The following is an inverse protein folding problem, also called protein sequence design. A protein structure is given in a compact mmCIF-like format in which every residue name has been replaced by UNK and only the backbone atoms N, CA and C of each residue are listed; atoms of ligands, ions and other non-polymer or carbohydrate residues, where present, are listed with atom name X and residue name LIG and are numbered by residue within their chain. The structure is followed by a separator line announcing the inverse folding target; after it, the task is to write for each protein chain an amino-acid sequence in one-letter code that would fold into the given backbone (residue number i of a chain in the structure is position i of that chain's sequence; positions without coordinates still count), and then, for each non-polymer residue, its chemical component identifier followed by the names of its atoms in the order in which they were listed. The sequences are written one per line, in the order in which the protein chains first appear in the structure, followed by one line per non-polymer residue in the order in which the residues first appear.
data_IF_140127222258
#
_entry.id   IF_140127222258
#
_cell.length_a   1.000
_cell.length_b   1.000
_cell.length_c   1.000
_cell.angle_alpha   90.00
_cell.angle_beta   90.00
_cell.angle_gamma   90.00
#
_symmetry.space_group_name_H-M   'P 1'
#
loop_
_entity.id
_entity.type
_entity.pdbx_description
1 polymer ?
#
# COMPACT_ATOMS: atom_id res chain seq x y z
N UNK A 1 -3.48 -2.39 -3.89
CA UNK A 1 -2.49 -1.91 -4.74
C UNK A 1 -1.58 -2.82 -5.08
N UNK A 2 -0.68 -3.10 -6.38
CA UNK A 2 0.37 -3.83 -6.51
C UNK A 2 1.55 -3.17 -6.53
N UNK A 3 1.39 -1.46 -6.99
CA UNK A 3 2.79 -0.42 -6.75
C UNK A 3 3.14 -0.26 -4.96
N UNK A 4 4.19 0.07 -4.88
CA UNK A 4 4.99 0.36 -4.01
C UNK A 4 5.92 2.02 -3.76
N UNK A 5 6.32 2.34 -2.48
CA UNK A 5 6.65 3.45 -2.18
C UNK A 5 8.09 3.67 -2.38
N UNK A 6 9.46 4.39 -3.16
CA UNK A 6 10.55 3.77 -3.59
C UNK A 6 11.29 5.01 -3.59
N UNK A 7 12.08 5.48 -4.73
CA UNK A 7 12.91 5.82 -5.14
C UNK A 7 13.29 6.09 -6.99
N UNK A 8 13.37 7.29 -7.35
CA UNK A 8 13.86 7.03 -8.66
C UNK A 8 15.02 7.93 -8.43
N UNK A 9 16.45 7.26 -8.87
CA UNK A 9 17.54 8.23 -9.55
C UNK A 9 17.75 9.18 -10.35
N UNK A 10 17.97 10.59 -9.99
CA UNK A 10 17.73 11.70 -10.98
C UNK A 10 19.54 11.72 -11.00
N UNK A 11 19.80 12.80 -11.80
CA UNK A 11 21.47 13.70 -11.84
C UNK A 11 22.03 13.64 -10.99
N UNK A 12 23.26 13.48 -10.89
CA UNK A 12 24.41 13.11 -9.59
C UNK A 12 23.86 12.09 -8.76
N UNK A 13 23.74 12.11 -7.54
CA UNK A 13 23.36 11.16 -6.38
C UNK A 13 21.93 11.95 -5.96
N UNK A 14 21.13 12.64 -6.63
CA UNK A 14 19.96 12.70 -6.34
C UNK A 14 19.05 11.88 -6.26
N UNK A 15 18.27 11.90 -5.42
CA UNK A 15 16.83 10.79 -5.47
C UNK A 15 15.57 11.24 -5.45
N UNK A 16 14.27 11.08 -6.34
CA UNK A 16 12.75 11.44 -6.48
C UNK A 16 12.06 10.76 -5.60
N UNK A 17 11.05 11.10 -4.71
CA UNK A 17 10.24 10.02 -4.34
C UNK A 17 9.75 9.44 -4.83
N UNK A 18 9.01 8.15 -4.85
CA UNK A 18 8.01 7.69 -5.37
C UNK A 18 6.85 7.70 -4.16
N UNK A 19 5.90 8.01 -4.53
CA UNK A 19 4.75 8.48 -3.01
C UNK A 19 5.33 8.68 -2.53
N UNK A 20 5.47 8.50 -1.13
CA UNK A 20 5.12 9.36 0.18
C UNK A 20 6.38 9.03 1.61
N UNK A 21 7.20 8.15 0.63
CA UNK A 21 8.37 7.46 1.65
C UNK A 21 8.82 8.03 2.41
N UNK A 22 8.99 7.58 3.85
CA UNK A 22 9.67 8.29 5.20
C UNK A 22 10.98 7.87 5.15
N UNK A 23 11.55 8.99 4.68
CA UNK A 23 13.88 9.43 4.04
C UNK A 23 13.65 9.47 5.15
N UNK A 24 14.99 8.39 6.00
CA UNK A 24 15.50 8.46 7.05
C UNK A 24 17.00 7.81 6.54
N UNK A 25 17.87 8.87 6.96
CA UNK A 25 19.52 8.89 6.45
C UNK A 25 20.11 7.35 7.07
N UNK A 26 20.77 6.08 6.79
CA UNK A 26 21.22 5.45 6.72
C UNK A 26 20.54 4.15 6.58
N UNK A 27 19.38 4.48 5.84
CA UNK A 27 18.38 3.26 5.61
C UNK A 27 18.85 2.69 4.28
N UNK A 28 18.82 1.37 3.89
CA UNK A 28 19.19 1.02 3.06
C UNK A 28 18.52 0.59 1.76
N UNK A 29 18.62 1.13 0.69
CA UNK A 29 18.16 0.70 -0.94
C UNK A 29 18.90 -0.36 -1.77
N UNK A 30 17.86 -1.18 -2.34
CA UNK A 30 17.99 -1.65 -3.22
C UNK A 30 17.72 -1.38 -4.54
N UNK A 31 18.16 -2.03 -6.02
CA UNK A 31 17.51 -2.17 -7.16
C UNK A 31 18.79 -2.53 -8.23
N UNK A 32 18.52 -2.47 -9.66
CA UNK A 32 19.20 -2.60 -10.42
C UNK A 32 19.70 -1.73 -11.97
N UNK A 33 20.64 -1.10 -12.07
CA UNK A 33 20.64 -0.49 -13.54
C UNK A 33 21.54 -1.36 -14.69
N UNK A 34 22.17 -0.59 -15.63
CA UNK A 34 22.74 -1.37 -16.79
C UNK A 34 24.20 -2.14 -16.03
N UNK A 35 24.83 -2.08 -14.76
CA UNK A 35 25.92 -2.53 -13.96
C UNK A 35 25.22 -3.35 -13.77
N UNK A 36 24.42 -3.71 -12.98
CA UNK A 36 23.71 -4.56 -12.35
C UNK A 36 23.22 -4.52 -10.93
N UNK A 37 23.36 -5.23 -9.92
CA UNK A 37 22.69 -5.12 -8.33
C UNK A 37 23.41 -3.70 -8.11
N UNK A 38 22.05 -3.10 -6.96
CA UNK A 38 22.66 -1.57 -6.43
C UNK A 38 22.01 -2.27 -5.03
N UNK A 39 23.42 -2.03 -3.61
CA UNK A 39 22.87 -1.93 -2.44
C UNK A 39 23.33 -0.69 -1.64
N UNK A 40 22.83 0.60 -1.37
CA UNK A 40 23.03 1.51 -1.26
C UNK A 40 22.51 2.58 -0.38
N UNK A 41 23.45 3.37 0.55
CA UNK A 41 22.60 4.31 1.81
C UNK A 41 21.67 5.05 1.51
N UNK A 42 20.69 5.39 1.61
CA UNK A 42 19.91 6.89 1.78
C UNK A 42 20.38 7.39 2.61
N UNK A 43 20.32 9.07 1.88
CA UNK A 43 21.21 9.98 2.71
C UNK A 43 19.99 11.39 2.63
N UNK A 44 19.26 11.56 3.51
CA UNK A 44 18.63 12.79 3.98
C UNK A 44 19.24 13.77 4.50
N UNK A 45 19.34 15.12 4.06
CA UNK A 45 20.02 16.82 4.28
C UNK A 45 18.95 17.70 3.93
N UNK A 46 18.09 18.44 4.96
CA UNK A 46 17.48 19.41 5.02
C UNK A 46 16.23 19.22 3.84
N UNK A 47 15.54 17.97 3.22
CA UNK A 47 14.42 17.87 2.73
C UNK A 47 15.34 17.46 1.05
N UNK A 48 16.41 17.37 1.21
CA UNK A 48 16.81 16.94 0.25
C UNK A 48 17.55 15.42 0.08
N UNK A 49 16.91 14.51 -1.12
CA UNK A 49 17.24 12.73 -0.65
C UNK A 49 18.33 12.52 -1.63
N UNK A 50 19.51 12.06 -1.58
CA UNK A 50 20.58 11.39 -1.78
C UNK A 50 20.83 10.08 -1.75
N UNK A 51 21.91 9.50 -2.50
CA UNK A 51 22.04 7.92 -2.71
C UNK A 51 23.79 7.88 -2.15
N UNK A 52 24.16 6.78 -1.44
CA UNK A 52 25.94 6.88 -0.76
C UNK A 52 25.78 5.61 -1.90
N UNK A 53 26.52 5.57 -2.50
CA UNK A 53 27.12 4.36 -3.70
C UNK A 53 28.30 4.52 -3.82
N UNK A 54 29.01 3.12 -4.14
CA UNK A 54 30.55 3.25 -4.97
C UNK A 54 30.71 4.10 -6.28
N UNK A 55 29.73 3.90 -6.84
CA UNK A 55 29.99 4.37 -8.55
C UNK A 55 28.67 5.58 -8.30
N UNK A 56 28.08 6.00 -9.65
CA UNK A 56 27.41 6.42 -10.27
C UNK A 56 26.05 5.35 -10.25
N UNK A 57 24.95 5.76 -10.66
CA UNK A 57 23.59 5.02 -10.39
C UNK A 57 22.99 5.71 -11.53
N UNK A 58 22.52 4.66 -12.68
CA UNK A 58 21.78 5.23 -13.94
C UNK A 58 20.57 5.91 -13.77
N UNK A 59 20.53 6.93 -14.46
CA UNK A 59 19.47 8.22 -14.08
C UNK A 59 17.77 7.11 -14.62
N UNK A 60 16.99 7.55 -13.94
CA UNK A 60 15.81 6.88 -13.72
C UNK A 60 15.84 5.27 -13.35
N UNK A 61 16.74 4.92 -12.79
CA UNK A 61 16.54 3.61 -12.16
C UNK A 61 15.93 3.47 -10.94
N UNK A 62 14.86 2.40 -10.74
CA UNK A 62 14.04 2.67 -9.21
C UNK A 62 14.86 2.00 -8.07
N UNK A 63 14.95 2.37 -6.78
CA UNK A 63 15.29 2.15 -6.02
C UNK A 63 14.47 1.73 -4.67
N UNK A 64 14.29 0.38 -4.16
CA UNK A 64 13.64 -0.05 -3.22
C UNK A 64 14.05 0.20 -1.77
N UNK A 65 13.27 0.22 -0.68
CA UNK A 65 13.87 -0.10 0.41
C UNK A 65 14.15 -1.43 0.72
N UNK A 66 15.81 -1.71 1.25
CA UNK A 66 16.20 -2.95 1.36
C UNK A 66 15.19 -4.01 2.00
N UNK A 67 14.55 -5.43 2.36
CA UNK A 67 13.81 -5.68 2.50
C UNK A 67 14.49 -6.12 4.30
N UNK A 68 13.91 -6.26 5.76
CA UNK A 68 14.02 -6.47 6.82
C UNK A 68 12.75 -7.11 7.08
N UNK A 69 12.49 -8.63 6.84
CA UNK A 69 11.07 -8.78 7.29
C UNK A 69 11.67 -9.72 8.83
N UNK A 70 10.47 -9.41 9.42
CA UNK A 70 11.11 -9.75 11.10
C UNK A 70 9.43 -10.83 11.77
N UNK A 71 9.28 -11.84 12.23
CA UNK A 71 8.30 -12.58 12.41
C UNK A 71 8.37 -13.02 13.88
N UNK A 72 7.28 -13.07 15.12
CA UNK A 72 7.69 -13.26 16.00
C UNK A 72 6.25 -14.54 16.18
N UNK A 73 5.67 -14.41 17.66
CA UNK A 73 4.37 -15.57 17.38
C UNK A 73 3.66 -14.09 17.51
N UNK A 74 4.02 -13.11 17.48
CA UNK A 74 2.38 -11.77 18.27
C UNK A 74 2.75 -10.71 16.71
N UNK A 75 3.83 -10.80 15.92
CA UNK A 75 3.57 -10.14 14.78
C UNK A 75 4.26 -10.43 13.99
N UNK A 76 4.29 -9.58 12.57
CA UNK A 76 5.14 -9.72 11.43
C UNK A 76 5.21 -8.50 11.07
N UNK A 77 6.29 -7.97 10.81
CA UNK A 77 6.86 -6.68 10.50
C UNK A 77 8.27 -7.03 9.17
N UNK A 78 7.39 -6.37 8.11
CA UNK A 78 8.52 -6.05 6.78
C UNK A 78 7.84 -4.69 6.45
N UNK A 79 9.31 -3.92 5.30
CA UNK A 79 8.11 -2.94 4.23
C UNK A 79 7.34 -3.62 3.38
N UNK A 80 6.70 -2.63 2.78
CA UNK A 80 5.82 -3.07 1.95
C UNK A 80 4.51 -3.90 2.11
N UNK A 81 4.08 -4.04 3.57
CA UNK A 81 2.79 -4.77 3.46
C UNK A 81 1.93 -4.02 3.07
N UNK A 82 2.01 -2.60 2.62
CA UNK A 82 1.42 -1.71 2.21
C UNK A 82 1.66 -1.88 0.56
N UNK A 83 0.85 -2.51 -0.12
CA UNK A 83 -0.69 -3.12 -0.07
C UNK A 83 -0.64 -4.51 -0.37
N UNK A 84 0.81 -5.46 -0.24
CA UNK A 84 0.85 -7.03 0.04
C UNK A 84 -0.33 -7.63 0.25
N UNK A 85 -0.59 -7.06 1.79
CA UNK A 85 -1.35 -7.44 2.54
C UNK A 85 -3.08 -7.59 1.88
N UNK A 86 -3.39 -6.51 1.25
CA UNK A 86 -4.80 -6.32 0.00
C UNK A 86 -4.46 -7.03 -1.13
N UNK A 87 -3.77 -7.34 -1.26
CA UNK A 87 -2.97 -8.46 -2.85
C UNK A 87 -3.68 -10.04 -1.95
N UNK A 88 -2.66 -10.30 -0.85
CA UNK A 88 -2.95 -11.54 -0.27
C UNK A 88 -4.29 -11.54 -0.09
N UNK A 89 -4.95 -11.17 0.59
CA UNK A 89 -6.49 -10.92 0.72
C UNK A 89 -6.94 -11.57 -0.70
N UNK A 90 -6.94 -10.45 -1.71
CA UNK A 90 -7.42 -10.45 -2.70
C UNK A 90 -7.23 -11.93 -2.95
N UNK A 91 -6.58 -12.36 -3.15
CA UNK A 91 -6.03 -13.73 -3.71
C UNK A 91 -6.40 -15.03 -3.29
N UNK A 92 -6.97 -14.81 -1.35
CA UNK A 92 -7.44 -15.65 -0.96
C UNK A 92 -8.54 -15.86 -1.54
N UNK A 93 -9.54 -14.79 -1.71
CA UNK A 93 -10.77 -14.13 -2.16
C UNK A 93 -11.13 -15.21 -3.78
N UNK A 94 -9.76 -14.70 -4.09
CA UNK A 94 -9.94 -15.73 -5.43
C UNK A 94 -10.08 -16.87 -5.62
N UNK A 95 -9.85 -18.17 -4.39
CA UNK A 95 -10.10 -19.32 -4.44
C UNK A 95 -11.14 -19.91 -3.93
N UNK A 96 -12.16 -19.00 -4.04
CA UNK A 96 -13.64 -19.50 -3.46
C UNK A 96 -14.63 -18.14 -4.62
N UNK A 97 -13.95 -16.86 -4.75
CA UNK A 97 -14.80 -16.19 -5.44
C UNK A 97 -15.94 -16.88 -7.20
N UNK A 98 -17.10 -17.28 -6.55
CA UNK A 98 -17.94 -17.97 -7.88
C UNK A 98 -18.43 -16.57 -8.66
N UNK A 99 -18.90 -15.19 -8.33
CA UNK A 99 -19.38 -13.93 -8.77
C UNK A 99 -18.81 -12.77 -8.54
N UNK A 100 -18.12 -12.00 -9.03
CA UNK A 100 -17.26 -10.45 -8.47
C UNK A 100 -15.62 -10.46 -9.90
N UNK A 101 -15.79 -9.59 -9.64
CA UNK A 101 -14.30 -9.03 -10.34
C UNK A 101 -13.16 -8.66 -8.94
N UNK A 102 -11.99 -9.17 -9.22
CA UNK A 102 -11.07 -8.83 -8.62
C UNK A 102 -10.07 -8.13 -9.64
N UNK A 103 -9.41 -6.89 -8.36
CA UNK A 103 -8.81 -6.40 -9.09
C UNK A 103 -7.47 -6.04 -8.34
N UNK A 104 -6.62 -5.95 -8.92
CA UNK A 104 -5.02 -5.36 -8.85
C UNK A 104 -4.93 -3.98 -9.63
N UNK A 105 -4.49 -2.83 -8.24
CA UNK A 105 -4.89 -2.04 -9.27
C UNK A 105 -3.42 -1.20 -8.81
N UNK A 106 -2.87 0.07 -9.95
CA UNK A 106 -1.61 0.47 -9.94
C UNK A 106 -1.73 1.64 -9.81
N UNK A 107 -0.95 2.74 -9.63
CA UNK A 107 -0.31 3.91 -9.37
C UNK A 107 -1.14 4.27 -7.89
N UNK A 108 -1.18 3.45 -7.13
CA UNK A 108 -2.02 4.18 -5.89
C UNK A 108 -1.02 5.16 -5.08
N UNK A 109 0.21 5.03 -5.04
CA UNK A 109 1.26 5.80 -4.13
C UNK A 109 1.66 7.36 -4.97
N UNK A 110 1.03 7.33 -6.16
CA UNK A 110 0.44 8.46 -6.79
C UNK A 110 -0.23 8.91 -6.87
N UNK A 111 -1.62 8.86 -5.72
CA UNK A 111 -2.97 9.79 -5.84
C UNK A 111 -4.10 8.81 -6.17
N UNK A 112 -3.96 7.24 -5.91
CA UNK A 112 -4.94 6.46 -6.80
C UNK A 112 -5.50 6.77 -8.17
N UNK A 113 -4.04 6.97 -9.11
CA UNK A 113 -4.40 6.92 -10.46
C UNK A 113 -5.06 5.86 -11.29
N UNK A 114 -5.49 4.74 -11.12
CA UNK A 114 -5.96 3.86 -11.75
C UNK A 114 -7.40 3.60 -11.88
N UNK A 115 -7.70 3.51 -10.59
CA UNK A 115 -9.04 3.56 -9.88
C UNK A 115 -10.00 3.73 -10.73
N UNK A 116 -10.47 5.75 -10.92
CA UNK A 116 -11.20 5.71 -11.76
C UNK A 116 -11.76 5.35 -13.26
N UNK A 117 -10.56 4.55 -13.59
CA UNK A 117 -10.78 4.36 -15.05
C UNK A 117 -11.02 2.57 -15.36
N UNK A 118 -10.55 2.14 -13.92
CA UNK A 118 -10.94 0.71 -13.80
C UNK A 118 -12.36 0.72 -13.42
N UNK A 119 -12.70 1.51 -12.42
CA UNK A 119 -14.31 1.58 -12.19
C UNK A 119 -15.07 1.67 -12.88
N UNK A 120 -15.12 2.81 -14.10
CA UNK A 120 -15.61 3.01 -15.11
C UNK A 120 -15.52 1.53 -15.86
N UNK A 121 -14.78 1.13 -16.42
CA UNK A 121 -15.12 -0.28 -17.13
C UNK A 121 -15.48 -1.44 -16.19
N UNK A 122 -15.40 -1.14 -15.42
CA UNK A 122 -15.72 -2.44 -14.66
C UNK A 122 -17.89 -2.24 -14.42
N UNK A 123 -18.26 -0.86 -14.04
CA UNK A 123 -19.27 -0.59 -14.50
C UNK A 123 -20.02 -0.76 -15.76
N UNK A 124 -19.46 -0.49 -16.99
CA UNK A 124 -19.86 -0.60 -17.98
C UNK A 124 -19.37 -2.10 -18.49
N UNK A 125 -18.69 -2.84 -18.15
CA UNK A 125 -18.72 -4.32 -18.97
C UNK A 125 -19.91 -4.62 -17.94
N UNK A 126 -19.84 -4.70 -16.55
CA UNK A 126 -20.76 -5.90 -15.97
C UNK A 126 -21.35 -5.29 -14.74
N UNK A 127 -21.98 -3.70 -14.77
CA UNK A 127 -22.69 -3.03 -14.19
C UNK A 127 -22.25 -3.60 -12.69
N UNK A 128 -21.25 -3.65 -12.19
CA UNK A 128 -20.91 -4.05 -10.88
C UNK A 128 -20.85 -2.44 -10.74
N UNK A 129 -21.57 -2.29 -8.81
CA UNK A 129 -21.63 -0.52 -8.99
C UNK A 129 -21.17 -0.63 -7.42
N UNK A 130 -20.69 -1.77 -6.39
CA UNK A 130 -20.01 -1.89 -5.14
C UNK A 130 -18.67 -2.44 -5.33
N UNK A 131 -17.63 -2.06 -4.64
CA UNK A 131 -16.49 -2.30 -4.39
C UNK A 131 -16.06 -2.44 -2.76
N UNK A 132 -15.34 -3.73 -2.09
CA UNK A 132 -14.71 -3.75 -1.22
C UNK A 132 -13.22 -3.17 -1.17
N UNK A 133 -12.20 -2.54 -0.72
CA UNK A 133 -11.22 -2.26 -0.69
C UNK A 133 -10.74 -2.91 0.36
N UNK A 134 -9.72 -3.16 0.32
CA UNK A 134 -8.67 -4.39 0.71
C UNK A 134 -7.40 -3.77 1.18
N UNK A 135 -6.94 -3.15 2.11
CA UNK A 135 -6.06 -2.07 1.85
C UNK A 135 -5.45 -2.03 3.65
N UNK A 136 -4.20 -1.57 4.09
CA UNK A 136 -3.79 -1.53 5.12
C UNK A 136 -4.05 0.31 5.97
N UNK A 137 -4.41 0.50 7.32
CA UNK A 137 -4.56 1.32 7.79
C UNK A 137 -3.30 1.70 8.84
N UNK A 138 -3.21 2.75 9.49
CA UNK A 138 -2.73 3.34 10.88
C UNK A 138 -3.45 2.91 11.94
N UNK A 139 -2.25 2.29 13.00
CA UNK A 139 -2.22 2.47 14.42
C UNK A 139 -2.65 4.18 14.66
N UNK A 140 -4.26 4.00 15.58
CA UNK A 140 -4.39 5.66 15.96
C UNK A 140 -5.06 5.28 17.36
N UNK A 141 -5.95 6.13 17.85
CA UNK A 141 -6.21 6.40 19.32
C UNK A 141 -7.93 5.06 19.01
N UNK A 142 -8.00 5.16 18.18
CA UNK A 142 -9.62 4.19 17.43
C UNK A 142 -9.05 3.33 16.74
N UNK A 143 -7.36 2.65 16.49
CA UNK A 143 -7.22 1.53 15.50
C UNK A 143 -6.04 0.81 16.29
N UNK A 144 -6.13 -0.15 17.20
CA UNK A 144 -5.05 -1.16 18.09
C UNK A 144 -4.78 -1.79 17.78
N UNK A 145 -3.11 -2.57 17.39
CA UNK A 145 -2.80 -3.21 17.32
C UNK A 145 -3.73 -5.12 18.25
N UNK A 146 -3.88 -6.01 17.09
CA UNK A 146 -4.23 -7.41 17.83
C UNK A 146 -6.18 -7.09 17.44
N UNK A 147 -6.51 -5.85 17.32
CA UNK A 147 -8.24 -6.01 18.31
C UNK A 147 -8.89 -6.30 16.52
N UNK A 148 -8.33 -7.36 16.01
CA UNK A 148 -9.16 -7.03 14.54
C UNK A 148 -9.05 -6.82 13.12
N UNK A 149 -9.90 -6.40 12.54
CA UNK A 149 -9.92 -6.15 11.15
C UNK A 149 -10.43 -4.36 11.16
N UNK A 150 -10.07 -3.43 10.63
CA UNK A 150 -10.27 -2.05 10.55
C UNK A 150 -11.41 -2.20 9.18
N UNK A 151 -12.71 -1.93 9.84
CA UNK A 151 -13.68 -1.68 9.20
C UNK A 151 -14.32 -0.14 8.62
N UNK A 152 -13.20 0.89 7.72
CA UNK A 152 -13.20 2.34 7.69
C UNK A 152 -14.87 2.35 6.98
N UNK A 153 -15.76 3.58 8.78
CA UNK A 153 -16.67 4.05 8.48
C UNK A 153 -16.82 5.88 7.81
N UNK A 154 -15.54 6.00 7.65
CA UNK A 154 -15.06 7.02 6.70
C UNK A 154 -13.55 7.01 6.88
N UNK A 155 -12.82 7.37 5.50
CA UNK A 155 -12.06 7.90 4.90
C UNK A 155 -11.58 8.76 3.89
N UNK A 156 -10.73 9.21 3.32
CA UNK A 156 -11.04 10.67 2.09
C UNK A 156 -12.27 10.98 1.57
N UNK A 157 -12.96 9.95 1.65
CA UNK A 157 -14.83 9.77 1.31
C UNK A 157 -15.38 9.33 2.47
N UNK A 158 -16.63 9.45 2.45
CA UNK A 158 -17.59 9.04 2.78
C UNK A 158 -18.79 7.61 2.37
N UNK A 159 -18.72 6.32 2.80
CA UNK A 159 -18.81 4.75 1.85
C UNK A 159 -20.34 5.11 2.61
N UNK A 160 -21.38 4.93 1.56
CA UNK A 160 -22.76 4.71 1.74
C UNK A 160 -22.98 3.55 3.22
N UNK A 161 -23.64 3.95 4.01
CA UNK A 161 -23.91 3.56 5.25
C UNK A 161 -24.62 2.24 5.10
N UNK A 162 -25.88 2.17 3.94
CA UNK A 162 -26.12 0.91 4.16
C UNK A 162 -25.30 -0.23 4.01
N UNK A 163 -24.17 0.08 3.22
CA UNK A 163 -23.23 -1.17 2.64
C UNK A 163 -22.26 -1.17 3.42
N UNK A 164 -21.53 -0.38 4.64
CA UNK A 164 -21.20 -0.55 5.80
C UNK A 164 -21.74 -1.11 6.37
N UNK A 165 -23.05 -0.78 6.53
CA UNK A 165 -23.73 -1.86 7.96
C UNK A 165 -24.00 -3.43 7.66
N UNK A 166 -23.74 -3.60 6.17
CA UNK A 166 -23.64 -4.90 5.49
C UNK A 166 -22.54 -5.18 5.87
N UNK A 167 -21.84 -4.91 5.81
CA UNK A 167 -19.85 -5.30 6.27
C UNK A 167 -19.62 -5.38 7.29
N UNK A 168 -20.55 -4.91 8.19
CA UNK A 168 -20.05 -4.83 9.86
C UNK A 168 -21.31 -6.62 10.30
N UNK A 169 -22.20 -6.69 9.63
CA UNK A 169 -23.05 -7.44 9.73
C UNK A 169 -22.51 -8.90 9.41
N UNK A 170 -21.59 -8.92 8.25
CA UNK A 170 -21.21 -10.00 8.00
C UNK A 170 -19.65 -10.20 8.78
N UNK A 171 -19.74 -9.47 9.43
CA UNK A 171 -18.04 -9.48 10.38
C UNK A 171 -18.64 -10.22 11.06
N UNK A 172 -19.74 -9.46 11.63
CA UNK A 172 -20.26 -9.88 13.23
C UNK A 172 -21.04 -11.52 13.48
N UNK A 173 -21.41 -11.76 12.22
CA UNK A 173 -21.98 -13.33 11.92
C UNK A 173 -20.77 -14.03 11.56
N UNK A 174 -19.77 -14.15 10.79
CA UNK A 174 -18.38 -14.77 10.66
C UNK A 174 -17.72 -15.11 11.87
N UNK A 175 -18.01 -14.33 12.90
CA UNK A 175 -17.31 -14.63 14.38
C UNK A 175 -16.05 -13.86 14.73
N UNK A 176 -15.51 -13.13 13.01
CA UNK A 176 -14.07 -11.87 12.80
C UNK A 176 -14.14 -11.02 13.84
N UNK A 177 -12.94 -10.53 14.52
CA UNK A 177 -12.58 -9.40 15.30
C UNK A 177 -12.86 -8.16 14.47
N UNK A 178 -13.17 -7.03 14.65
CA UNK A 178 -13.25 -6.09 13.82
C UNK A 178 -13.34 -4.79 15.01
N UNK A 179 -12.68 -3.85 14.25
CA UNK A 179 -12.85 -2.34 14.81
C UNK A 179 -13.12 -1.21 13.59
N UNK A 180 -13.98 -0.51 14.14
CA UNK A 180 -14.53 0.56 13.41
C UNK A 180 -13.98 1.64 13.56
N UNK A 181 -13.42 2.21 12.33
CA UNK A 181 -12.51 3.21 11.56
C UNK A 181 -12.87 4.54 10.81
N UNK A 182 -12.61 5.80 11.86
CA UNK A 182 -13.42 6.85 10.78
C UNK A 182 -12.25 8.43 11.20
N UNK A 183 -11.75 7.89 10.09
CA UNK A 183 -10.37 8.65 10.06
C UNK A 183 -10.83 10.31 8.69
N UNK A 184 -10.06 11.58 9.16
CA UNK A 184 -10.10 12.57 8.67
C UNK A 184 -9.62 12.61 6.83
N UNK A 185 -8.32 12.01 6.88
CA UNK A 185 -7.48 11.96 5.74
C UNK A 185 -7.79 10.54 4.69
N UNK A 186 -7.54 10.76 3.13
CA UNK A 186 -7.44 9.37 2.91
C UNK A 186 -6.40 8.36 2.95
N UNK A 187 -6.36 7.40 3.61
CA UNK A 187 -5.23 6.44 3.82
C UNK A 187 -5.14 5.54 2.77
N UNK A 188 -6.66 5.50 1.25
CA UNK A 188 -6.33 4.54 0.75
C UNK A 188 -7.46 5.24 -0.48
#
# INVERSE_FOLDING_TARGET
HMDSIGFTVRYQDQLVPIGGPRAVTGYQLVGEDSLGPIECELVENDGDLHYKFARGIDRGTELVFKKDFRETDDFVQSCYLDNRLGIFNALKVAETLENGVIVFSCWEEHGGGSVPYIAKFIYEEWGVRQALISDITWVTEGVLHGEGVAISMRDRNVPRRSYIDKIIGIARESGVDFQLEVEGAGSS
#
